data_IF_290706950193
#
_entry.id   IF_290706950193
#
_cell.length_a   1.000
_cell.length_b   1.000
_cell.length_c   1.000
_cell.angle_alpha   90.00
_cell.angle_beta   90.00
_cell.angle_gamma   90.00
#
_symmetry.space_group_name_H-M   'P 1'
#
loop_
_entity.id
_entity.type
_entity.pdbx_description
1 polymer ?
#
# COMPACT_ATOMS: atom_id res chain seq x y z
N UNK A 1 21.74 -7.22 -1.41
CA UNK A 1 21.45 -5.72 -1.13
C UNK A 1 21.04 -4.49 -2.25
N UNK A 2 20.57 -4.05 -2.40
CA UNK A 2 20.11 -3.33 -3.32
C UNK A 2 18.70 -2.65 -3.99
N UNK A 3 18.05 -2.56 -2.95
CA UNK A 3 16.41 -2.03 -3.46
C UNK A 3 16.42 -0.73 -2.49
N UNK A 4 17.63 0.02 -1.50
CA UNK A 4 17.16 0.63 -0.60
C UNK A 4 17.06 2.29 -1.26
N UNK A 5 17.81 1.94 -2.86
CA UNK A 5 18.42 3.57 -3.20
C UNK A 5 17.37 3.25 -4.62
N UNK A 6 16.08 3.41 -4.64
CA UNK A 6 15.54 3.28 -5.66
C UNK A 6 14.37 4.77 -5.72
N UNK A 7 13.95 4.89 -4.73
CA UNK A 7 13.17 6.34 -4.49
C UNK A 7 13.90 7.74 -4.24
N UNK A 8 14.98 7.93 -4.19
CA UNK A 8 15.44 9.42 -3.96
C UNK A 8 16.02 10.19 -5.23
N UNK A 9 15.88 9.78 -6.24
CA UNK A 9 16.47 10.56 -7.55
C UNK A 9 15.27 11.03 -8.31
N UNK A 10 15.56 12.25 -8.96
CA UNK A 10 14.93 12.71 -10.34
C UNK A 10 14.35 11.74 -11.32
N UNK A 11 15.09 10.71 -11.57
CA UNK A 11 14.97 9.77 -12.95
C UNK A 11 13.56 8.86 -12.52
N UNK A 12 12.87 9.47 -11.64
CA UNK A 12 11.51 8.43 -11.52
C UNK A 12 10.55 8.13 -12.22
N UNK A 13 10.72 9.10 -13.85
CA UNK A 13 10.04 9.05 -14.72
C UNK A 13 10.37 7.65 -15.77
N UNK A 14 11.81 7.59 -16.09
CA UNK A 14 12.44 6.69 -16.37
C UNK A 14 12.04 5.04 -16.16
N UNK A 15 12.01 5.33 -14.65
CA UNK A 15 12.01 3.76 -13.74
C UNK A 15 10.51 3.60 -13.24
N UNK A 16 9.72 4.88 -13.50
CA UNK A 16 8.09 3.81 -13.77
C UNK A 16 8.03 3.83 -14.87
N UNK A 17 8.29 3.86 -15.64
CA UNK A 17 8.02 3.01 -17.19
C UNK A 17 8.03 1.65 -17.01
N UNK A 18 9.51 1.48 -16.74
CA UNK A 18 10.43 0.35 -16.78
C UNK A 18 9.58 -0.57 -15.96
N UNK A 19 8.91 -0.31 -14.53
CA UNK A 19 9.10 -0.71 -13.80
C UNK A 19 7.08 -0.96 -13.63
N UNK A 20 6.50 0.00 -14.60
CA UNK A 20 5.32 -0.61 -14.77
C UNK A 20 5.21 -1.29 -16.11
N UNK A 21 5.62 -1.41 -17.45
CA UNK A 21 5.90 -2.63 -18.11
C UNK A 21 6.09 -4.17 -17.27
N UNK A 22 7.06 -4.18 -16.59
CA UNK A 22 7.44 -5.28 -15.52
C UNK A 22 6.27 -5.80 -14.91
N UNK A 23 5.73 -5.01 -13.89
CA UNK A 23 4.58 -4.87 -13.26
C UNK A 23 2.96 -5.37 -14.08
N UNK A 24 2.70 -4.47 -15.28
CA UNK A 24 1.80 -4.85 -16.22
C UNK A 24 1.84 -6.04 -16.63
N UNK A 25 2.76 -6.93 -17.09
CA UNK A 25 3.37 -8.59 -17.32
C UNK A 25 2.92 -9.37 -16.12
N UNK A 26 2.91 -9.29 -15.39
CA UNK A 26 2.72 -9.37 -13.65
C UNK A 26 1.43 -9.48 -14.09
N UNK A 27 0.89 -8.53 -13.53
CA UNK A 27 -0.82 -8.44 -13.27
C UNK A 27 -1.70 -8.62 -14.46
N UNK A 28 -0.99 -8.96 -15.50
CA UNK A 28 -1.64 -9.96 -17.17
C UNK A 28 -1.95 -11.02 -16.36
N UNK A 29 -0.76 -11.65 -16.13
CA UNK A 29 -0.47 -12.95 -15.98
C UNK A 29 -1.67 -13.61 -14.50
N UNK A 30 -1.37 -12.33 -13.10
CA UNK A 30 -2.40 -12.76 -12.28
C UNK A 30 -3.62 -12.56 -12.09
N UNK A 31 -4.22 -11.76 -13.13
CA UNK A 31 -5.75 -11.50 -13.50
C UNK A 31 -6.04 -12.76 -14.22
N UNK A 32 -5.48 -13.45 -14.69
CA UNK A 32 -5.74 -14.93 -15.67
C UNK A 32 -6.05 -15.60 -14.50
N UNK A 33 -5.21 -15.62 -13.26
CA UNK A 33 -5.62 -16.77 -12.02
C UNK A 33 -6.46 -16.54 -10.91
N UNK A 34 -6.53 -14.91 -10.48
CA UNK A 34 -7.57 -14.83 -9.90
C UNK A 34 -8.05 -13.48 -9.95
N UNK A 35 -9.72 -13.24 -9.08
CA UNK A 35 -10.14 -12.25 -9.10
C UNK A 35 -9.66 -11.07 -8.45
N UNK A 36 -9.22 -9.89 -8.47
CA UNK A 36 -8.67 -9.31 -8.37
C UNK A 36 -9.46 -8.00 -8.21
N UNK A 37 -10.04 -7.29 -6.75
CA UNK A 37 -10.36 -5.86 -7.27
C UNK A 37 -9.44 -4.69 -7.28
N UNK A 38 -8.32 -4.93 -6.58
CA UNK A 38 -7.17 -3.73 -6.55
C UNK A 38 -5.83 -4.69 -6.34
N UNK A 39 -5.22 -4.29 -7.63
CA UNK A 39 -3.01 -4.38 -6.59
C UNK A 39 -3.19 -2.82 -6.87
N UNK A 40 -2.02 -2.80 -6.05
CA UNK A 40 -1.23 -1.70 -4.94
C UNK A 40 0.09 -2.22 -5.20
N UNK A 41 1.04 -1.11 -5.64
CA UNK A 41 2.46 -1.29 -5.45
C UNK A 41 2.89 -0.59 -4.10
N UNK A 42 3.24 -1.47 -3.07
CA UNK A 42 3.58 -0.78 -1.70
C UNK A 42 5.09 -0.82 -1.33
N UNK A 43 5.65 0.15 -0.78
CA UNK A 43 7.44 0.33 -0.29
C UNK A 43 6.91 0.56 1.01
N UNK A 44 6.36 0.52 1.82
CA UNK A 44 5.91 0.54 2.93
C UNK A 44 6.97 -0.39 4.20
N UNK A 45 6.70 -1.10 4.14
CA UNK A 45 7.91 -2.57 4.57
C UNK A 45 8.43 -3.19 3.74
N UNK A 46 9.33 -2.60 2.47
CA UNK A 46 9.94 -3.46 1.70
C UNK A 46 8.74 -3.52 0.07
N UNK A 47 9.34 -3.37 -0.78
CA UNK A 47 8.72 -3.29 -2.60
C UNK A 47 8.00 -4.44 -2.31
N UNK A 48 6.48 -4.33 -2.17
CA UNK A 48 5.66 -5.63 -2.68
C UNK A 48 4.28 -5.39 -3.08
N UNK A 49 3.26 -5.92 -3.92
CA UNK A 49 2.07 -6.01 -4.07
C UNK A 49 1.31 -6.01 -2.49
N UNK A 50 -0.04 -4.76 -2.70
CA UNK A 50 -1.16 -5.20 -1.95
C UNK A 50 -2.20 -5.57 -2.65
N UNK A 51 -2.64 -7.20 -2.47
CA UNK A 51 -4.18 -7.36 -3.15
C UNK A 51 -5.20 -7.18 -2.34
N UNK A 52 -6.02 -6.98 -3.28
CA UNK A 52 -7.76 -6.73 -2.46
C UNK A 52 -8.26 -7.95 -3.37
N UNK A 53 -8.69 -9.15 -2.97
CA UNK A 53 -9.31 -9.93 -3.77
C UNK A 53 -10.61 -10.36 -3.17
N UNK A 54 -11.79 -11.37 -3.44
CA UNK A 54 -12.84 -11.78 -2.49
C UNK A 54 -12.45 -12.57 -1.23
N UNK A 55 -11.12 -13.69 -1.37
CA UNK A 55 -11.05 -14.42 -0.43
C UNK A 55 -10.18 -13.24 0.53
N UNK A 56 -9.54 -12.04 0.21
CA UNK A 56 -9.14 -11.13 1.19
C UNK A 56 -10.24 -10.74 1.92
N UNK A 57 -11.49 -10.42 1.17
CA UNK A 57 -12.39 -9.27 1.92
C UNK A 57 -13.08 -10.71 2.85
N UNK A 58 -13.09 -12.01 2.89
CA UNK A 58 -13.85 -13.24 3.82
C UNK A 58 -12.66 -14.26 4.69
N UNK A 59 -11.47 -13.38 4.68
CA UNK A 59 -10.04 -13.87 4.93
C UNK A 59 -10.56 -14.26 6.42
N UNK A 60 -10.32 -15.76 7.10
CA UNK A 60 -10.39 -16.32 8.25
C UNK A 60 -9.28 -16.63 9.05
N UNK A 61 -7.83 -16.10 8.04
CA UNK A 61 -6.72 -16.67 8.69
C UNK A 61 -6.19 -17.84 8.32
N UNK A 62 -7.40 -18.92 7.40
CA UNK A 62 -7.07 -20.09 7.10
C UNK A 62 -5.97 -20.07 5.66
N UNK A 63 -4.66 -19.89 5.77
CA UNK A 63 -3.77 -19.67 4.67
C UNK A 63 -3.90 -20.79 3.67
N UNK A 64 -3.88 -21.96 4.40
CA UNK A 64 -3.60 -22.68 3.35
C UNK A 64 -4.67 -23.47 2.41
N UNK A 65 -6.15 -22.85 2.55
CA UNK A 65 -6.95 -22.76 1.33
C UNK A 65 -7.48 -21.92 0.49
N UNK A 66 -6.30 -20.68 1.04
CA UNK A 66 -6.94 -19.19 -0.07
C UNK A 66 -6.12 -19.84 -1.30
N UNK A 67 -6.32 -19.31 -2.21
CA UNK A 67 -6.19 -19.46 -3.47
C UNK A 67 -5.02 -18.17 -3.80
N UNK A 68 -5.26 -17.18 -2.84
CA UNK A 68 -4.04 -16.19 -3.02
C UNK A 68 -2.87 -16.47 -2.30
N UNK A 69 -2.87 -17.64 -1.50
CA UNK A 69 -1.65 -17.80 -0.42
C UNK A 69 -1.03 -19.00 -1.42
N UNK A 70 -2.20 -19.92 -2.18
CA UNK A 70 -1.43 -21.26 -3.08
C UNK A 70 -0.65 -20.52 -4.33
N UNK A 71 -1.56 -19.93 -5.13
CA UNK A 71 -0.49 -18.57 -6.10
C UNK A 71 0.94 -18.31 -5.68
N UNK A 72 1.08 -17.94 -4.38
CA UNK A 72 2.33 -17.46 -4.07
C UNK A 72 3.47 -17.86 -3.15
N UNK A 73 2.86 -18.64 -2.37
CA UNK A 73 3.33 -19.67 -1.26
C UNK A 73 5.01 -20.00 -1.59
N UNK A 74 5.15 -20.14 -2.98
CA UNK A 74 6.55 -20.96 -3.61
C UNK A 74 6.94 -19.61 -4.14
N UNK A 75 6.80 -18.11 -4.14
CA UNK A 75 7.51 -17.16 -4.75
C UNK A 75 9.10 -16.65 -4.01
N UNK A 76 9.62 -16.34 -4.97
CA UNK A 76 11.32 -15.98 -4.29
C UNK A 76 11.18 -14.74 -3.20
N UNK A 77 11.43 -14.75 -1.76
CA UNK A 77 11.51 -13.35 -1.18
C UNK A 77 11.73 -12.16 -1.51
N UNK A 78 12.41 -11.98 -2.33
CA UNK A 78 12.88 -10.71 -3.22
C UNK A 78 11.76 -10.37 -4.43
N UNK A 79 10.80 -11.14 -4.69
CA UNK A 79 9.66 -10.96 -5.68
C UNK A 79 8.63 -9.80 -5.24
N UNK A 80 8.14 -9.00 -5.94
CA UNK A 80 6.75 -8.15 -5.70
C UNK A 80 5.76 -9.00 -5.66
N UNK A 81 5.70 -10.30 -5.89
CA UNK A 81 4.90 -11.00 -5.75
C UNK A 81 4.76 -11.90 -4.24
N UNK A 82 6.00 -11.57 -3.80
CA UNK A 82 6.24 -12.62 -2.66
C UNK A 82 5.08 -12.02 -1.14
N UNK A 83 4.66 -13.34 -0.52
CA UNK A 83 3.89 -13.01 0.74
C UNK A 83 4.49 -13.08 1.90
N UNK A 84 4.55 -11.58 2.50
CA UNK A 84 5.23 -11.04 3.79
C UNK A 84 4.39 -11.57 5.22
N UNK A 85 5.08 -12.74 5.67
CA UNK A 85 4.58 -12.61 6.97
C UNK A 85 4.68 -11.64 7.84
N UNK A 86 3.38 -11.69 8.74
CA UNK A 86 3.00 -10.51 9.71
C UNK A 86 3.54 -10.75 10.70
N UNK A 87 4.06 -10.21 11.95
CA UNK A 87 4.62 -10.78 12.88
C UNK A 87 3.07 -9.76 13.94
N UNK A 88 3.19 -10.17 15.02
CA UNK A 88 2.58 -9.64 16.34
C UNK A 88 2.59 -8.25 16.04
N UNK A 89 3.57 -7.44 16.11
CA UNK A 89 4.13 -6.04 16.03
C UNK A 89 2.91 -5.58 14.79
N UNK A 90 3.05 -6.13 13.45
CA UNK A 90 2.31 -5.74 12.31
C UNK A 90 1.17 -5.83 12.17
N UNK A 91 0.43 -6.68 13.07
CA UNK A 91 -1.05 -7.31 12.90
C UNK A 91 -1.93 -5.88 14.00
N UNK A 92 -0.79 -5.44 14.88
CA UNK A 92 -1.38 -4.38 15.61
C UNK A 92 -1.61 -2.90 14.45
N UNK A 93 -0.73 -3.14 13.62
CA UNK A 93 -0.74 -1.63 12.97
C UNK A 93 -1.65 -1.63 11.25
N UNK A 94 -1.46 -3.07 10.67
CA UNK A 94 -1.66 -3.24 9.42
C UNK A 94 -2.84 -4.51 9.85
N UNK A 95 -3.15 -4.93 10.74
CA UNK A 95 -4.68 -5.49 10.73
C UNK A 95 -4.27 -7.08 10.95
N UNK A 96 -5.36 -7.69 11.11
CA UNK A 96 -5.08 -8.74 11.84
C UNK A 96 -4.85 -10.13 10.81
N UNK A 97 -4.23 -9.75 9.39
CA UNK A 97 -4.55 -11.31 8.42
C UNK A 97 -2.72 -11.40 8.46
N UNK A 98 -2.80 -12.98 8.29
CA UNK A 98 -1.14 -13.69 8.66
C UNK A 98 -0.20 -13.07 7.54
N UNK A 99 -0.43 -12.01 6.53
CA UNK A 99 0.34 -11.61 5.21
C UNK A 99 0.23 -10.27 5.60
N UNK A 100 1.08 -9.41 5.26
CA UNK A 100 0.73 -8.18 5.19
C UNK A 100 0.68 -7.44 3.79
N UNK A 101 0.54 -8.36 2.92
CA UNK A 101 0.24 -8.67 1.34
C UNK A 101 -1.75 -8.18 1.30
N UNK A 102 -2.34 -8.71 1.57
CA UNK A 102 -3.08 -9.30 1.77
C UNK A 102 -4.46 -8.33 2.75
N UNK A 103 -5.24 -7.24 2.08
CA UNK A 103 -5.14 -6.01 2.82
C UNK A 103 -6.79 -5.27 1.36
N UNK A 104 -8.03 -5.50 2.05
CA UNK A 104 -8.97 -4.54 1.26
C UNK A 104 -8.37 -3.47 1.27
N UNK A 105 -8.75 -2.37 0.11
CA UNK A 105 -8.63 -0.89 0.40
C UNK A 105 -9.10 -0.45 1.26
N UNK A 106 -10.50 -0.66 2.19
CA UNK A 106 -10.43 0.00 3.24
C UNK A 106 -9.23 -0.16 4.45
N UNK A 107 -9.49 -1.53 4.49
CA UNK A 107 -8.05 -1.97 5.69
C UNK A 107 -6.83 -1.13 5.42
N UNK A 108 -6.11 -1.20 3.88
CA UNK A 108 -5.19 -0.64 3.85
C UNK A 108 -4.90 0.77 3.95
N UNK A 109 -6.39 1.84 3.97
CA UNK A 109 -6.38 2.81 4.08
C UNK A 109 -6.06 2.98 6.03
N UNK A 110 -6.67 2.23 6.48
CA UNK A 110 -6.85 2.37 8.10
C UNK A 110 -5.61 1.72 8.58
N UNK A 111 -4.61 1.25 7.72
CA UNK A 111 -3.16 1.32 8.13
C UNK A 111 -1.94 2.59 8.45
N UNK A 112 -2.47 3.37 7.30
CA UNK A 112 -2.15 5.06 6.66
C UNK A 112 -2.19 5.53 8.38
N UNK A 113 -3.65 5.46 8.67
CA UNK A 113 -4.58 6.49 9.13
C UNK A 113 -4.04 6.17 11.13
N UNK A 114 -4.10 4.89 11.04
CA UNK A 114 -3.44 4.22 12.23
C UNK A 114 -1.80 4.90 12.17
N UNK A 115 -1.18 4.81 11.54
CA UNK A 115 0.52 5.14 11.38
C UNK A 115 0.54 6.57 12.05
N UNK A 116 -0.24 7.29 11.03
CA UNK A 116 0.22 8.72 10.93
C UNK A 116 -0.36 9.21 12.43
N UNK A 117 -1.48 8.91 12.96
CA UNK A 117 -2.21 9.23 14.24
C UNK A 117 -1.93 8.42 15.81
N UNK A 118 -1.49 7.30 15.27
CA UNK A 118 -0.88 6.10 16.50
C UNK A 118 0.88 6.85 16.53
N UNK A 119 1.28 6.59 15.78
CA UNK A 119 2.53 6.27 15.58
C UNK A 119 3.77 7.40 15.05
N UNK A 120 3.45 8.10 14.30
CA UNK A 120 4.16 9.57 13.64
C UNK A 120 3.62 10.77 14.73
N UNK A 121 4.59 10.99 15.41
CA UNK A 121 4.39 11.99 16.61
C UNK A 121 5.23 13.60 16.42
N UNK A 122 6.03 13.45 15.59
CA UNK A 122 6.50 14.50 15.08
C UNK A 122 6.36 15.12 14.17
N UNK A 123 6.64 16.36 13.52
CA UNK A 123 5.98 16.77 12.40
C UNK A 123 6.98 16.07 10.94
N UNK A 124 8.45 15.96 11.26
CA UNK A 124 8.86 14.91 10.45
C UNK A 124 8.74 14.02 10.04
N UNK A 125 8.11 13.09 11.41
CA UNK A 125 7.74 11.40 10.76
C UNK A 125 5.91 11.42 10.66
N UNK A 126 5.13 12.83 10.19
CA UNK A 126 4.31 12.81 10.07
C UNK A 126 4.31 13.23 8.33
N UNK A 127 5.43 14.07 7.95
CA UNK A 127 5.65 14.38 6.51
C UNK A 127 6.40 13.05 6.06
N UNK A 128 6.73 11.92 6.69
CA UNK A 128 7.40 10.64 6.22
C UNK A 128 6.59 9.91 5.71
N UNK A 129 5.05 9.45 6.56
CA UNK A 129 4.13 8.54 6.57
C UNK A 129 3.61 9.72 5.38
N UNK A 130 3.56 10.90 5.36
CA UNK A 130 2.54 11.52 4.40
C UNK A 130 3.39 11.51 2.91
N UNK A 131 3.91 11.41 2.90
CA UNK A 131 5.18 11.03 1.56
C UNK A 131 4.92 9.64 0.98
N UNK A 132 4.84 8.62 2.08
CA UNK A 132 4.35 7.05 1.02
C UNK A 132 2.87 7.52 0.89
N UNK A 133 2.03 8.03 1.26
CA UNK A 133 0.70 8.23 0.91
C UNK A 133 0.82 9.17 -0.62
N UNK A 134 1.88 9.80 -0.51
CA UNK A 134 1.36 10.66 -1.88
C UNK A 134 2.62 9.73 -2.82
N UNK A 135 2.90 9.02 -2.63
CA UNK A 135 3.67 8.31 -3.56
C UNK A 135 3.24 6.65 -4.15
N UNK A 136 1.99 6.66 -3.42
CA UNK A 136 1.24 5.47 -3.29
C UNK A 136 0.64 5.36 -4.74
N UNK A 137 0.74 4.05 -5.60
CA UNK A 137 0.58 3.67 -6.63
C UNK A 137 -0.35 2.54 -6.82
N UNK A 138 -1.67 2.49 -7.10
CA UNK A 138 -2.94 1.86 -7.74
C UNK A 138 -1.96 1.21 -8.74
N UNK A 139 -1.42 -0.19 -9.15
CA UNK A 139 -1.46 -0.57 -10.63
C UNK A 139 -2.41 -1.26 -11.27
N UNK A 140 -3.69 -1.66 -10.66
CA UNK A 140 -4.40 -2.66 -11.12
C UNK A 140 -6.07 -2.37 -10.38
N UNK A 141 -7.21 -1.98 -10.82
CA UNK A 141 -8.03 -1.63 -10.72
C UNK A 141 -9.61 -2.68 -11.57
N UNK A 142 -10.76 -3.29 -10.88
CA UNK A 142 -10.96 -3.86 -11.83
C UNK A 142 -12.05 -2.98 -12.36
N UNK A 143 -12.25 -1.46 -12.24
CA UNK A 143 -13.19 -0.62 -12.52
C UNK A 143 -12.47 0.76 -13.57
N UNK A 144 -11.06 0.18 -13.84
CA UNK A 144 -10.06 0.70 -14.94
C UNK A 144 -10.60 2.20 -14.74
N UNK A 145 -10.65 2.84 -14.01
CA UNK A 145 -10.15 4.51 -13.33
C UNK A 145 -9.56 4.62 -12.68
N UNK A 146 -8.18 4.10 -12.88
CA UNK A 146 -7.08 4.13 -11.68
C UNK A 146 -6.78 5.35 -10.73
N UNK A 147 -6.77 6.43 -11.81
CA UNK A 147 -6.06 7.65 -11.30
C UNK A 147 -7.09 8.21 -10.54
N UNK A 148 -8.47 8.27 -10.51
CA UNK A 148 -9.37 8.84 -9.92
C UNK A 148 -9.73 8.01 -8.98
N UNK A 149 -9.01 6.55 -8.74
CA UNK A 149 -9.41 5.98 -7.92
C UNK A 149 -8.31 6.04 -6.54
N UNK A 150 -7.17 6.22 -7.79
CA UNK A 150 -6.09 6.67 -6.22
C UNK A 150 -5.93 7.97 -5.81
N UNK A 151 -5.73 8.86 -6.35
CA UNK A 151 -6.40 10.41 -6.18
C UNK A 151 -7.53 10.74 -4.78
N UNK A 152 -8.55 9.93 -4.76
CA UNK A 152 -9.73 9.45 -3.83
C UNK A 152 -9.30 8.92 -2.71
N UNK A 153 -8.15 7.88 -3.16
CA UNK A 153 -8.01 6.95 -2.08
C UNK A 153 -7.10 7.57 -0.91
N UNK A 154 -5.94 8.80 -1.70
CA UNK A 154 -4.90 9.51 -0.95
C UNK A 154 -5.43 10.51 -0.54
N UNK A 155 -6.56 10.68 -0.89
CA UNK A 155 -7.66 11.97 0.19
C UNK A 155 -7.97 11.80 0.93
N UNK A 156 -8.72 10.46 0.99
CA UNK A 156 -9.24 9.99 2.03
C UNK A 156 -8.80 9.06 3.40
N UNK A 157 -7.63 8.98 2.99
CA UNK A 157 -6.55 8.69 4.12
C UNK A 157 -6.43 10.00 4.41
N UNK A 158 -5.84 11.12 4.01
CA UNK A 158 -5.79 12.49 4.58
C UNK A 158 -7.20 12.57 5.60
N UNK A 159 -8.07 12.92 4.96
CA UNK A 159 -9.49 12.96 5.31
C UNK A 159 -9.61 12.66 7.07
N UNK A 160 -9.54 11.32 6.71
CA UNK A 160 -9.60 10.11 8.28
C UNK A 160 -8.89 10.29 9.06
N UNK A 161 -7.59 10.90 8.32
CA UNK A 161 -6.74 10.78 9.22
C UNK A 161 -6.47 12.25 10.38
N UNK A 162 -7.14 13.25 9.51
CA UNK A 162 -7.06 14.90 9.95
C UNK A 162 -8.36 14.34 10.67
N UNK A 163 -9.48 14.00 11.09
CA UNK A 163 -10.79 13.83 11.58
C UNK A 163 -10.64 12.98 13.25
N UNK A 164 -9.27 11.91 13.16
CA UNK A 164 -9.00 10.99 14.27
C UNK A 164 -7.89 12.29 15.02
N UNK A 165 -6.95 13.19 14.30
CA UNK A 165 -6.26 13.69 14.93
C UNK A 165 -7.04 14.63 15.94
N UNK A 166 -5.83 15.09 17.23
CA UNK A 166 -6.29 16.34 17.83
C UNK A 166 -5.94 17.61 17.12
N UNK A 167 -6.39 18.68 17.47
CA UNK A 167 -6.19 19.90 16.83
C UNK A 167 -4.76 20.18 16.27
N UNK A 168 -3.61 20.33 17.27
CA UNK A 168 -2.30 20.45 16.78
C UNK A 168 -2.53 19.79 15.68
N UNK A 169 -2.40 18.41 15.52
CA UNK A 169 -1.88 16.93 15.21
C UNK A 169 -2.24 17.28 13.53
N UNK A 170 -3.74 17.69 13.50
CA UNK A 170 -4.48 18.52 12.03
C UNK A 170 -3.92 19.13 11.67
N UNK A 171 -3.30 19.97 12.26
CA UNK A 171 -2.64 21.33 11.17
C UNK A 171 -1.18 21.21 11.12
N UNK A 172 -0.43 20.17 11.58
CA UNK A 172 0.45 19.49 11.02
C UNK A 172 0.43 18.62 9.65
N UNK A 173 -0.29 18.00 9.56
CA UNK A 173 -0.91 17.08 8.94
C UNK A 173 -1.30 17.67 7.46
N UNK A 174 -1.97 19.06 7.48
CA UNK A 174 -2.49 19.90 6.45
C UNK A 174 -1.53 20.22 6.10
N UNK A 175 -0.30 20.70 6.65
CA UNK A 175 0.44 21.80 6.46
C UNK A 175 1.44 21.02 5.40
N UNK A 176 2.17 19.47 6.11
CA UNK A 176 2.73 18.65 5.57
C UNK A 176 1.96 18.42 4.03
N UNK A 177 0.80 18.05 3.83
CA UNK A 177 0.10 17.56 2.98
C UNK A 177 0.43 18.35 1.79
N UNK A 178 -0.31 19.56 2.43
CA UNK A 178 -0.05 20.95 1.42
C UNK A 178 1.28 21.24 0.46
N UNK A 179 2.43 20.91 1.38
CA UNK A 179 3.77 21.09 0.78
C UNK A 179 3.99 19.94 -0.09
N UNK A 180 3.35 18.80 0.18
CA UNK A 180 4.05 17.49 -1.04
C UNK A 180 3.01 17.50 -1.74
N UNK A 181 2.08 18.43 -2.36
CA UNK A 181 1.33 18.76 -3.33
C UNK A 181 1.71 19.91 -4.43
N UNK A 182 2.05 20.75 -4.09
CA UNK A 182 2.57 21.79 -3.90
C UNK A 182 3.90 22.15 -4.64
N UNK A 183 5.00 20.87 -4.20
CA UNK A 183 6.60 20.68 -4.89
C UNK A 183 6.50 19.41 -5.26
#
# INVERSE_FOLDING_TARGET
MGWEILFLSPNFICMKLSIIRKVNKIIKELTRKNKFNFIILDNWRGLRFIYDTEDVRNCSNQCQSCLLYKLFVNERSNSLTALYPASRKDKRLFGPQNYLNCKTLEQYRDCYVNFINLKANTANEIYDELKLVNNLMIVYSKDNNIENIEDRFKNSIINKAVNKASRQKRQIINNCWKNLKDG
#
